data_IF_026817885903
#
_entry.id   IF_026817885903
#
_cell.length_a   1.000
_cell.length_b   1.000
_cell.length_c   1.000
_cell.angle_alpha   90.00
_cell.angle_beta   90.00
_cell.angle_gamma   90.00
#
_symmetry.space_group_name_H-M   'P 1'
#
loop_
_entity.id
_entity.type
_entity.pdbx_description
1 polymer ?
#
# COMPACT_ATOMS: atom_id res chain seq x y z
N UNK A 1 46.42 -28.61 3.84
CA UNK A 1 46.06 -27.38 4.66
C UNK A 1 45.94 -26.07 3.04
N UNK A 2 46.52 -26.05 2.26
CA UNK A 2 46.08 -25.28 1.10
C UNK A 2 45.11 -25.26 0.60
N UNK A 3 44.48 -26.81 0.80
CA UNK A 3 43.05 -27.64 -0.19
C UNK A 3 42.05 -26.49 0.97
N UNK A 4 42.27 -26.20 1.83
CA UNK A 4 41.29 -25.82 3.04
C UNK A 4 41.41 -24.12 3.02
N UNK A 5 42.36 -23.83 2.38
CA UNK A 5 42.19 -22.12 2.74
C UNK A 5 41.50 -22.06 1.37
N UNK A 6 41.42 -22.79 0.55
CA UNK A 6 41.12 -22.31 -1.04
C UNK A 6 39.75 -22.44 -0.80
N UNK A 7 39.24 -24.07 -0.32
CA UNK A 7 37.84 -24.40 -0.08
C UNK A 7 36.72 -22.68 0.80
N UNK A 8 37.96 -22.35 1.58
CA UNK A 8 37.19 -21.29 2.64
C UNK A 8 37.11 -20.53 1.96
N UNK A 9 37.69 -19.74 1.18
CA UNK A 9 38.08 -18.87 0.32
C UNK A 9 37.12 -18.31 -0.72
N UNK A 10 36.37 -19.95 -1.14
CA UNK A 10 35.37 -19.98 -2.22
C UNK A 10 34.00 -19.80 -1.50
N UNK A 11 34.03 -20.50 -0.03
CA UNK A 11 32.49 -20.12 0.51
C UNK A 11 32.28 -18.86 1.16
N UNK A 12 33.83 -18.43 1.74
CA UNK A 12 33.38 -16.83 1.75
C UNK A 12 33.18 -15.52 0.85
N UNK A 13 33.75 -16.14 -0.48
CA UNK A 13 33.36 -15.19 -1.72
C UNK A 13 31.70 -15.15 -2.54
N UNK A 14 31.44 -16.71 -1.91
CA UNK A 14 29.57 -17.03 -2.47
C UNK A 14 28.99 -16.61 -1.25
N UNK A 15 29.11 -16.33 -0.26
CA UNK A 15 28.65 -15.84 0.44
C UNK A 15 28.48 -14.18 0.31
N UNK A 16 29.46 -13.43 0.22
CA UNK A 16 29.65 -12.05 -0.18
C UNK A 16 28.63 -11.99 -1.30
N UNK A 17 28.41 -12.54 -2.42
CA UNK A 17 27.85 -12.42 -3.56
C UNK A 17 26.26 -13.23 -3.56
N UNK A 18 25.70 -14.02 -2.18
CA UNK A 18 24.51 -14.16 -2.40
C UNK A 18 23.47 -13.66 -0.86
N UNK A 19 24.54 -13.00 -0.25
CA UNK A 19 23.76 -12.18 0.74
C UNK A 19 23.29 -10.34 -0.22
N UNK A 20 23.26 -10.60 -1.31
CA UNK A 20 23.18 -9.51 -2.29
C UNK A 20 21.53 -9.37 -3.21
N UNK A 21 20.87 -10.04 -2.39
CA UNK A 21 19.40 -9.61 -2.86
C UNK A 21 18.50 -8.33 -1.94
N UNK A 22 19.49 -7.30 -2.51
CA UNK A 22 18.88 -6.21 -1.70
C UNK A 22 16.99 -5.98 -1.68
N UNK A 23 16.60 -6.26 -0.80
CA UNK A 23 15.19 -5.73 -0.73
C UNK A 23 15.37 -4.20 -0.82
N UNK A 24 14.43 -4.27 -2.31
CA UNK A 24 14.20 -2.94 -2.78
C UNK A 24 12.86 -2.61 -1.60
N UNK A 25 13.38 -2.22 -1.44
CA UNK A 25 12.14 -1.45 -0.28
C UNK A 25 11.01 -0.68 -1.51
N UNK A 26 10.15 -0.76 -1.33
CA UNK A 26 8.58 -0.39 -1.90
C UNK A 26 9.12 1.23 -1.53
N UNK A 27 8.86 1.66 -2.70
CA UNK A 27 9.40 3.23 -3.04
C UNK A 27 9.24 4.07 -2.09
N UNK A 28 9.66 5.33 -2.14
CA UNK A 28 8.98 6.27 -1.14
C UNK A 28 7.32 6.46 -1.53
N UNK A 29 6.96 6.53 -0.43
CA UNK A 29 5.05 6.95 -0.29
C UNK A 29 5.39 8.23 -0.58
N UNK A 30 4.73 8.91 -2.08
CA UNK A 30 4.46 10.10 -1.87
C UNK A 30 3.19 10.40 -0.93
N UNK A 31 3.20 11.40 -0.05
CA UNK A 31 2.02 11.74 0.60
C UNK A 31 1.18 12.37 0.23
N UNK A 32 -0.28 12.04 0.79
CA UNK A 32 -1.15 12.56 -0.09
C UNK A 32 -1.59 14.19 0.05
N UNK A 33 -1.47 14.73 -1.28
CA UNK A 33 -2.00 16.14 -0.82
C UNK A 33 -3.13 16.99 -0.10
N UNK A 34 -3.15 17.60 0.76
CA UNK A 34 -4.47 17.80 1.91
C UNK A 34 -5.30 18.36 1.26
N UNK A 35 -6.20 17.84 0.94
CA UNK A 35 -7.75 18.34 0.32
C UNK A 35 -8.22 19.17 1.52
N UNK A 36 -9.15 19.93 0.98
CA UNK A 36 -10.37 20.45 2.14
C UNK A 36 -11.25 19.75 1.49
N UNK A 37 -12.01 19.22 3.23
CA UNK A 37 -13.29 18.54 3.11
C UNK A 37 -14.40 19.10 3.42
N UNK A 38 -15.82 19.03 3.28
CA UNK A 38 -16.93 19.78 3.97
C UNK A 38 -17.02 19.38 5.95
N UNK A 39 -16.66 18.28 5.89
CA UNK A 39 -16.63 17.59 6.99
C UNK A 39 -15.39 17.83 8.31
N UNK A 40 -14.30 18.41 7.85
CA UNK A 40 -13.13 19.11 8.70
C UNK A 40 -13.59 19.80 9.86
N UNK A 41 -13.09 19.57 10.46
CA UNK A 41 -13.00 20.86 11.80
C UNK A 41 -14.15 20.32 12.87
N UNK A 42 -14.41 20.62 13.85
CA UNK A 42 -15.27 20.13 15.24
C UNK A 42 -16.92 20.30 14.69
N UNK A 43 -17.21 21.41 13.86
CA UNK A 43 -18.73 21.51 13.40
C UNK A 43 -18.52 21.50 11.74
N UNK A 44 -17.92 20.40 11.06
CA UNK A 44 -17.80 20.03 9.96
C UNK A 44 -19.05 18.75 9.36
N UNK A 45 -19.92 19.43 8.40
CA UNK A 45 -20.65 17.76 8.21
C UNK A 45 -20.73 17.57 6.95
N UNK A 46 -21.59 16.62 6.55
CA UNK A 46 -21.16 15.81 5.55
C UNK A 46 -22.19 16.83 4.41
N UNK A 47 -21.58 16.77 3.09
CA UNK A 47 -22.11 16.75 2.11
C UNK A 47 -23.05 15.69 1.32
N UNK A 48 -24.12 15.96 1.69
CA UNK A 48 -25.08 14.87 1.35
C UNK A 48 -25.45 14.85 -0.27
N UNK A 49 -25.26 15.48 -1.08
CA UNK A 49 -25.57 15.55 -2.38
C UNK A 49 -24.06 15.08 -3.23
N UNK A 50 -22.87 15.32 -2.95
CA UNK A 50 -21.57 14.33 -2.78
C UNK A 50 -21.45 12.91 -2.20
N UNK A 51 -22.02 12.71 -1.27
CA UNK A 51 -22.70 11.53 -0.57
C UNK A 51 -23.42 10.23 -1.63
N UNK A 52 -24.70 11.19 -2.21
CA UNK A 52 -25.24 10.44 -3.17
C UNK A 52 -24.40 10.26 -4.07
N UNK A 53 -23.94 11.08 -4.86
CA UNK A 53 -23.12 10.81 -5.81
C UNK A 53 -22.19 9.76 -6.00
N UNK A 54 -21.56 10.07 -4.71
CA UNK A 54 -20.48 8.66 -4.28
C UNK A 54 -20.90 6.74 -4.14
N UNK A 55 -22.26 7.33 -3.56
CA UNK A 55 -22.49 5.76 -3.71
C UNK A 55 -23.36 5.61 -5.57
N UNK A 56 -23.50 6.55 -6.53
CA UNK A 56 -23.54 5.87 -7.34
C UNK A 56 -22.27 5.55 -8.14
N UNK A 57 -21.38 6.52 -7.93
CA UNK A 57 -19.44 5.83 -8.28
C UNK A 57 -19.53 4.14 -7.29
N UNK A 58 -19.74 4.26 -6.28
CA UNK A 58 -19.50 2.83 -5.81
C UNK A 58 -20.78 1.84 -6.24
N UNK A 59 -21.70 1.96 -6.47
CA UNK A 59 -22.97 1.22 -7.52
C UNK A 59 -22.20 1.24 -8.51
N UNK A 60 -22.04 1.53 -9.37
CA UNK A 60 -22.07 1.43 -10.76
C UNK A 60 -20.67 0.84 -11.14
N UNK A 61 -19.22 1.31 -10.72
CA UNK A 61 -17.80 1.06 -10.84
C UNK A 61 -17.61 -0.19 -9.35
N UNK A 62 -17.73 0.49 -8.35
CA UNK A 62 -17.06 -0.38 -7.07
C UNK A 62 -17.47 -2.12 -6.85
N UNK A 63 -18.65 -1.38 -6.81
CA UNK A 63 -19.62 -2.93 -6.30
C UNK A 63 -19.20 -4.61 -7.17
N UNK A 64 -18.47 -4.22 -8.02
CA UNK A 64 -18.54 -5.26 -9.31
C UNK A 64 -17.33 -5.82 -8.51
N UNK A 65 -16.42 -5.47 -7.59
CA UNK A 65 -15.15 -6.51 -6.90
C UNK A 65 -15.22 -6.15 -5.42
N UNK A 66 -15.77 -5.24 -4.36
CA UNK A 66 -15.71 -4.56 -3.34
C UNK A 66 -17.15 -4.61 -2.81
N UNK A 67 -17.44 -5.19 -1.85
CA UNK A 67 -18.77 -5.34 -1.12
C UNK A 67 -18.87 -4.18 0.42
N UNK A 68 -19.66 -3.85 0.31
CA UNK A 68 -20.37 -3.00 1.81
C UNK A 68 -21.50 -4.04 2.63
N UNK A 69 -20.92 -4.86 2.74
CA UNK A 69 -22.03 -5.43 4.20
C UNK A 69 -22.24 -5.05 4.99
N UNK A 70 -21.53 -4.00 5.54
CA UNK A 70 -22.08 -3.44 6.95
C UNK A 70 -23.37 -2.32 6.57
N UNK A 71 -23.45 -2.30 5.44
CA UNK A 71 -24.71 -1.16 5.17
C UNK A 71 -25.90 -1.46 4.39
N UNK A 72 -26.75 -0.96 4.72
CA UNK A 72 -28.30 -1.41 4.50
C UNK A 72 -29.21 -0.03 3.49
N UNK A 73 -29.95 -0.64 3.14
CA UNK A 73 -30.67 0.32 2.11
C UNK A 73 -32.11 1.29 2.41
N UNK A 74 -31.93 1.18 4.10
CA UNK A 74 -33.29 1.64 4.41
C UNK A 74 -33.59 3.03 4.91
#
# INVERSE_FOLDING_TARGET
MRRLIVSGAIALAALVTGAGAVAIAAGTEAHPKHQHWHFQGPFGTYDRAAAQRGYQVYAEVCSACHSLSLLAYR
#
